data_IF_689861556447
#
_entry.id   IF_689861556447
#
_cell.length_a   1.000
_cell.length_b   1.000
_cell.length_c   1.000
_cell.angle_alpha   90.00
_cell.angle_beta   90.00
_cell.angle_gamma   90.00
#
_symmetry.space_group_name_H-M   'P 1'
#
loop_
_entity.id
_entity.type
_entity.pdbx_description
1 polymer ?
#
# COMPACT_ATOMS: atom_id res chain seq x y z
N UNK A 1 -4.27 -18.30 19.26
CA UNK A 1 -5.18 -17.36 19.79
C UNK A 1 -5.17 -16.16 18.77
N UNK A 2 -6.16 -15.83 18.11
CA UNK A 2 -5.77 -14.80 17.24
C UNK A 2 -7.31 -13.82 18.25
N UNK A 3 -6.85 -12.35 17.50
CA UNK A 3 -7.45 -11.35 18.03
C UNK A 3 -8.27 -10.67 16.83
N UNK A 4 -9.83 -10.64 16.36
CA UNK A 4 -10.64 -10.13 16.03
C UNK A 4 -10.86 -8.40 16.58
N UNK A 5 -10.99 -7.80 15.70
CA UNK A 5 -10.91 -6.15 15.96
C UNK A 5 -12.54 -5.59 14.86
N UNK A 6 -13.19 -5.46 16.03
CA UNK A 6 -14.93 -4.67 15.35
C UNK A 6 -14.92 -3.38 15.57
N UNK A 7 -16.14 -2.87 14.17
CA UNK A 7 -16.06 -1.25 15.16
C UNK A 7 -17.60 -1.01 14.18
N UNK A 8 -18.41 -0.02 14.26
CA UNK A 8 -19.23 0.06 14.03
C UNK A 8 -20.29 1.33 14.37
N UNK A 9 -21.17 1.75 13.95
CA UNK A 9 -21.25 3.63 14.86
C UNK A 9 -23.17 2.91 14.83
N UNK A 10 -23.74 4.09 15.61
CA UNK A 10 -25.44 3.72 15.34
C UNK A 10 -26.42 5.27 14.92
N UNK A 11 -26.92 5.52 14.64
CA UNK A 11 -27.47 6.46 14.02
C UNK A 11 -28.11 7.44 15.66
N UNK A 12 -28.55 6.07 16.41
CA UNK A 12 -29.78 7.21 17.70
C UNK A 12 -28.95 6.25 18.48
N UNK A 13 -29.14 6.54 19.51
CA UNK A 13 -28.86 5.67 20.59
C UNK A 13 -30.33 5.41 21.54
N UNK A 14 -30.63 4.32 20.59
CA UNK A 14 -31.57 3.75 20.99
C UNK A 14 -31.39 1.66 20.85
N UNK A 15 -32.20 1.21 21.85
CA UNK A 15 -32.25 -0.33 22.17
C UNK A 15 -32.14 -1.36 20.95
N UNK A 16 -32.93 -0.82 19.94
CA UNK A 16 -33.28 -1.18 18.55
C UNK A 16 -32.27 -1.28 17.97
N UNK A 17 -31.53 0.07 17.66
CA UNK A 17 -30.50 0.40 16.94
C UNK A 17 -29.02 -0.18 17.07
N UNK A 18 -29.11 -0.34 18.99
CA UNK A 18 -27.52 -1.08 19.54
C UNK A 18 -27.48 -2.39 18.88
N UNK A 19 -28.68 -2.80 19.14
CA UNK A 19 -29.30 -4.29 18.63
C UNK A 19 -29.25 -4.86 16.88
N UNK A 20 -29.53 -4.02 16.05
CA UNK A 20 -29.59 -3.98 14.90
C UNK A 20 -27.79 -4.07 14.71
N UNK A 21 -27.15 -2.75 14.98
CA UNK A 21 -25.40 -2.50 14.86
C UNK A 21 -24.52 -3.66 15.54
N UNK A 22 -24.73 -4.22 16.57
CA UNK A 22 -24.24 -4.99 17.47
C UNK A 22 -24.27 -6.56 16.37
N UNK A 23 -25.84 -6.86 16.17
CA UNK A 23 -25.72 -8.22 15.54
C UNK A 23 -25.03 -8.50 14.11
N UNK A 24 -25.25 -7.43 13.54
CA UNK A 24 -24.84 -7.00 12.18
C UNK A 24 -23.34 -7.22 12.03
N UNK A 25 -22.49 -5.78 13.13
CA UNK A 25 -21.21 -6.45 13.23
C UNK A 25 -20.35 -7.78 13.36
N UNK A 26 -21.63 -8.27 14.97
CA UNK A 26 -20.71 -9.63 14.47
C UNK A 26 -20.98 -10.58 13.59
N UNK A 27 -22.29 -10.87 13.17
CA UNK A 27 -22.52 -11.23 12.04
C UNK A 27 -21.13 -11.25 10.77
N UNK A 28 -20.95 -10.12 10.61
CA UNK A 28 -19.99 -9.89 9.37
C UNK A 28 -18.45 -10.11 9.94
N UNK A 29 -18.28 -10.26 11.47
CA UNK A 29 -16.86 -10.49 11.70
C UNK A 29 -17.15 -12.41 11.22
N UNK A 30 -18.05 -12.95 11.46
CA UNK A 30 -18.25 -14.72 11.53
C UNK A 30 -18.04 -14.80 9.70
N UNK A 31 -18.75 -13.88 9.50
CA UNK A 31 -18.61 -14.31 7.58
C UNK A 31 -17.31 -14.11 7.10
N UNK A 32 -16.58 -12.99 7.56
CA UNK A 32 -15.35 -12.96 7.26
C UNK A 32 -14.56 -13.61 7.26
N UNK A 33 -14.49 -14.15 9.03
CA UNK A 33 -13.30 -14.73 9.32
C UNK A 33 -14.03 -15.77 8.98
N UNK A 34 -14.60 -16.56 8.43
CA UNK A 34 -15.20 -18.29 8.91
C UNK A 34 -15.07 -18.68 10.05
N UNK A 35 -15.93 -17.68 11.36
CA UNK A 35 -15.69 -18.45 12.10
C UNK A 35 -16.51 -18.74 12.56
N UNK A 36 -16.36 -19.77 13.89
CA UNK A 36 -18.04 -20.91 14.28
C UNK A 36 -17.99 -19.75 15.41
N UNK A 37 -19.17 -19.97 15.82
CA UNK A 37 -19.29 -19.44 17.55
C UNK A 37 -18.70 -19.91 18.70
N UNK A 38 -18.22 -21.19 18.49
CA UNK A 38 -17.88 -22.11 19.96
C UNK A 38 -16.11 -21.75 19.74
N UNK A 39 -15.38 -21.25 18.41
CA UNK A 39 -14.21 -20.89 18.51
C UNK A 39 -14.06 -19.72 18.99
N UNK A 40 -15.15 -18.56 19.40
CA UNK A 40 -14.95 -17.34 20.54
C UNK A 40 -15.15 -17.36 21.82
N UNK A 41 -13.64 -17.69 22.47
CA UNK A 41 -13.86 -17.63 23.69
C UNK A 41 -14.05 -16.12 24.30
N UNK A 42 -13.86 -14.84 24.35
CA UNK A 42 -14.53 -14.07 24.41
C UNK A 42 -14.68 -12.71 23.33
N UNK A 43 -15.47 -11.51 24.11
CA UNK A 43 -15.75 -10.52 23.46
C UNK A 43 -15.76 -9.17 24.02
N UNK A 44 -14.97 -8.30 24.07
CA UNK A 44 -14.75 -7.18 24.98
C UNK A 44 -15.79 -6.30 24.34
N UNK A 45 -16.37 -5.42 24.32
CA UNK A 45 -16.80 -4.28 23.72
C UNK A 45 -16.65 -3.06 24.26
N UNK A 46 -16.44 -2.22 23.88
CA UNK A 46 -16.33 -0.65 24.04
C UNK A 46 -17.30 0.59 23.50
N UNK A 47 -18.01 1.23 24.22
CA UNK A 47 -18.95 1.96 23.45
C UNK A 47 -18.54 3.60 24.07
N UNK A 48 -18.34 4.81 23.17
CA UNK A 48 -18.41 5.79 23.51
C UNK A 48 -19.13 6.86 24.46
N UNK A 49 -18.85 7.74 25.56
CA UNK A 49 -19.70 7.67 26.41
C UNK A 49 -21.28 8.27 26.20
N UNK A 50 -21.44 8.72 24.75
CA UNK A 50 -22.30 8.80 24.42
C UNK A 50 -23.69 7.79 24.17
N UNK A 51 -23.32 6.87 24.26
CA UNK A 51 -24.57 5.66 24.44
C UNK A 51 -24.97 5.22 25.81
N UNK A 52 -26.21 5.49 26.00
CA UNK A 52 -26.34 5.03 27.02
C UNK A 52 -27.76 4.10 27.77
N UNK A 53 -28.77 3.87 25.92
CA UNK A 53 -29.93 3.31 25.84
C UNK A 53 -29.79 1.77 25.97
N UNK A 54 -28.54 1.04 25.56
CA UNK A 54 -28.15 -0.42 25.84
C UNK A 54 -26.81 -0.46 26.03
N UNK A 55 -26.46 -2.46 26.59
CA UNK A 55 -25.65 -2.54 26.50
C UNK A 55 -25.12 -3.53 25.35
N UNK A 56 -24.06 -2.93 24.73
CA UNK A 56 -23.68 -3.66 23.12
C UNK A 56 -23.66 -5.60 23.98
N UNK A 57 -22.77 -6.07 25.15
CA UNK A 57 -22.71 -7.04 25.81
C UNK A 57 -23.97 -7.73 25.67
N UNK A 58 -25.38 -7.21 26.26
CA UNK A 58 -26.73 -8.20 25.90
C UNK A 58 -27.04 -8.00 24.34
N UNK A 59 -26.71 -7.10 23.45
CA UNK A 59 -27.01 -7.37 22.49
C UNK A 59 -26.26 -8.41 21.64
N UNK A 60 -25.18 -8.50 22.00
CA UNK A 60 -24.08 -9.91 21.72
C UNK A 60 -25.09 -10.93 22.04
N UNK A 61 -25.20 -11.04 23.59
CA UNK A 61 -25.86 -12.46 23.70
C UNK A 61 -27.64 -12.82 23.01
N UNK A 62 -28.16 -11.79 22.65
CA UNK A 62 -29.38 -11.39 22.16
C UNK A 62 -29.01 -12.02 20.37
N UNK A 63 -28.35 -11.70 20.00
CA UNK A 63 -27.13 -12.07 19.11
C UNK A 63 -26.98 -13.67 18.58
N UNK A 64 -26.85 -14.50 19.71
CA UNK A 64 -26.48 -15.75 20.16
C UNK A 64 -25.36 -16.07 20.57
N UNK A 65 -24.66 -15.15 21.30
CA UNK A 65 -23.11 -15.38 21.86
C UNK A 65 -23.04 -15.69 23.07
N UNK A 66 -24.00 -16.87 23.18
CA UNK A 66 -23.90 -17.10 24.40
C UNK A 66 -23.10 -17.89 25.43
N UNK A 67 -22.07 -18.66 24.80
CA UNK A 67 -21.30 -19.71 25.32
C UNK A 67 -19.62 -18.68 25.57
N UNK A 68 -19.70 -17.67 24.67
CA UNK A 68 -18.38 -16.96 25.37
C UNK A 68 -18.73 -15.98 25.98
N UNK A 69 -17.33 -15.59 26.62
CA UNK A 69 -17.50 -14.12 28.28
C UNK A 69 -17.55 -12.79 27.25
N UNK A 70 -18.53 -12.19 27.49
CA UNK A 70 -18.86 -11.15 27.02
C UNK A 70 -18.57 -9.53 28.48
N UNK A 71 -17.87 -8.69 27.92
CA UNK A 71 -17.67 -7.94 28.86
C UNK A 71 -17.55 -6.19 27.64
N UNK A 72 -18.37 -5.39 28.89
CA UNK A 72 -18.59 -3.97 28.25
C UNK A 72 -18.04 -2.89 28.87
N UNK A 73 -17.49 -2.15 28.64
CA UNK A 73 -16.87 -0.78 28.82
C UNK A 73 -16.96 0.07 28.17
N UNK A 74 -17.18 1.33 29.15
CA UNK A 74 -17.22 3.08 28.68
C UNK A 74 -15.98 3.68 27.92
N UNK A 75 -15.88 4.21 27.01
CA UNK A 75 -14.74 4.78 26.42
C UNK A 75 -14.69 6.37 27.07
N UNK A 76 -13.40 6.93 27.66
CA UNK A 76 -13.40 8.30 27.69
C UNK A 76 -14.19 9.40 26.66
N UNK A 77 -14.52 10.68 26.45
CA UNK A 77 -14.87 11.35 25.68
C UNK A 77 -14.20 12.30 25.45
N UNK A 78 -13.79 12.04 24.21
CA UNK A 78 -12.66 12.58 23.46
C UNK A 78 -13.01 13.57 22.45
N UNK A 79 -12.27 15.21 22.89
CA UNK A 79 -12.90 15.99 21.84
C UNK A 79 -12.47 15.62 20.11
N UNK A 80 -13.34 15.94 19.01
CA UNK A 80 -12.81 15.14 18.03
C UNK A 80 -13.59 13.96 17.89
N UNK A 81 -13.77 12.90 18.73
CA UNK A 81 -13.78 11.71 18.67
C UNK A 81 -15.21 11.38 18.51
N UNK A 82 -15.15 9.95 16.79
CA UNK A 82 -15.96 9.87 16.55
C UNK A 82 -17.32 9.01 17.03
N UNK A 83 -18.06 9.98 17.36
CA UNK A 83 -19.92 9.59 18.01
C UNK A 83 -20.52 8.57 17.90
N UNK A 84 -21.24 8.26 18.80
CA UNK A 84 -22.53 6.96 19.02
C UNK A 84 -21.55 5.29 18.18
N UNK A 85 -20.14 5.56 18.60
CA UNK A 85 -19.49 4.47 18.11
C UNK A 85 -19.31 3.08 19.24
N UNK A 86 -19.53 1.68 18.79
CA UNK A 86 -19.61 0.70 19.43
C UNK A 86 -18.14 -0.08 18.66
N UNK A 87 -17.38 -0.89 19.32
CA UNK A 87 -16.45 -1.27 19.45
C UNK A 87 -15.84 -2.25 19.73
N UNK A 88 -15.67 -3.67 19.41
CA UNK A 88 -15.68 -4.75 19.73
C UNK A 88 -14.45 -5.89 19.59
N UNK A 89 -13.71 -6.55 20.84
CA UNK A 89 -12.39 -7.02 19.95
C UNK A 89 -12.94 -8.39 21.04
N UNK A 90 -12.72 -9.16 19.86
CA UNK A 90 -13.19 -10.88 19.70
C UNK A 90 -11.78 -11.31 19.76
N UNK A 91 -11.36 -12.44 20.77
CA UNK A 91 -10.62 -13.43 21.20
C UNK A 91 -10.96 -14.65 20.92
N UNK A 92 -10.48 -15.56 19.81
CA UNK A 92 -10.67 -16.71 18.90
C UNK A 92 -9.83 -17.56 19.25
N UNK A 93 -10.50 -18.99 19.40
CA UNK A 93 -9.07 -20.25 19.01
C UNK A 93 -9.05 -20.87 17.66
N UNK A 94 -8.38 -19.58 16.81
CA UNK A 94 -8.62 -19.75 15.58
C UNK A 94 -6.61 -19.63 15.61
N UNK A 95 -5.99 -20.27 14.26
CA UNK A 95 -4.66 -19.41 14.04
C UNK A 95 -4.56 -19.25 12.53
N UNK A 96 -5.76 -18.15 12.38
CA UNK A 96 -5.61 -17.56 11.02
C UNK A 96 -5.54 -15.91 10.96
N UNK A 97 -5.34 -15.77 9.75
CA UNK A 97 -5.09 -14.20 9.70
C UNK A 97 -6.24 -13.83 10.02
N UNK A 98 -6.61 -12.21 10.95
CA UNK A 98 -7.66 -11.98 11.01
C UNK A 98 -8.03 -10.69 10.04
N UNK A 99 -9.31 -11.05 9.52
CA UNK A 99 -9.94 -9.75 8.83
C UNK A 99 -11.25 -8.87 9.81
N UNK A 100 -10.77 -8.14 10.10
CA UNK A 100 -10.88 -6.94 10.80
C UNK A 100 -12.36 -6.35 10.83
N UNK A 101 -13.38 -6.11 11.31
CA UNK A 101 -14.27 -5.47 10.63
C UNK A 101 -15.03 -3.88 10.88
N UNK A 102 -14.95 -2.89 10.18
CA UNK A 102 -15.43 -1.88 10.64
C UNK A 102 -16.99 -1.20 9.41
N UNK A 103 -17.80 -0.61 9.99
CA UNK A 103 -19.17 -0.60 9.54
C UNK A 103 -19.05 0.81 9.68
N UNK A 104 -20.37 1.29 8.54
CA UNK A 104 -20.81 2.49 9.06
C UNK A 104 -20.20 3.45 9.24
N UNK A 105 -20.00 4.61 9.96
CA UNK A 105 -19.47 5.66 10.17
C UNK A 105 -17.60 5.49 11.06
N UNK A 106 -17.94 3.91 11.48
CA UNK A 106 -16.77 3.51 12.47
C UNK A 106 -15.75 3.21 11.01
N UNK A 107 -15.91 3.11 9.81
CA UNK A 107 -14.97 2.83 9.06
C UNK A 107 -14.08 3.98 8.39
N UNK A 108 -14.22 4.92 8.84
CA UNK A 108 -12.90 5.89 9.23
C UNK A 108 -11.90 5.91 10.36
N UNK A 109 -12.56 5.26 11.12
CA UNK A 109 -11.53 4.29 12.17
C UNK A 109 -9.91 3.76 11.68
N UNK A 110 -10.65 2.92 10.54
CA UNK A 110 -9.50 2.31 9.74
C UNK A 110 -10.01 2.45 8.38
N UNK A 111 -9.18 3.46 7.79
CA UNK A 111 -9.82 3.66 6.23
C UNK A 111 -8.86 2.50 5.49
N UNK A 112 -7.73 1.81 5.98
CA UNK A 112 -7.11 0.79 5.10
C UNK A 112 -7.48 -0.56 5.53
N UNK A 113 -8.90 -0.48 6.39
CA UNK A 113 -9.82 -1.94 6.62
C UNK A 113 -10.98 -1.93 6.00
N UNK A 114 -11.57 -0.68 5.94
CA UNK A 114 -13.19 -0.67 5.48
C UNK A 114 -13.29 -0.26 4.41
N UNK A 115 -11.93 0.44 3.18
CA UNK A 115 -12.23 0.67 1.72
C UNK A 115 -11.29 0.46 1.24
N UNK A 116 -11.11 0.37 -0.31
CA UNK A 116 -9.69 0.12 -1.18
C UNK A 116 -9.08 1.38 -0.96
N UNK A 117 -8.13 1.52 -0.69
CA UNK A 117 -6.89 2.75 -0.45
C UNK A 117 -5.95 2.38 -1.58
N UNK A 118 -5.49 3.54 -2.20
CA UNK A 118 -4.35 3.23 -2.53
C UNK A 118 -2.80 4.60 -2.12
N UNK A 119 -1.84 3.94 -1.94
CA UNK A 119 -0.87 4.42 -1.33
C UNK A 119 0.16 4.99 -2.29
N UNK A 120 0.41 6.37 -2.72
CA UNK A 120 1.74 6.53 -3.71
C UNK A 120 3.23 7.07 -2.70
N UNK A 121 4.14 5.95 -3.19
CA UNK A 121 5.48 6.64 -2.89
C UNK A 121 6.21 7.21 -3.88
N UNK A 122 6.56 8.05 -3.96
CA UNK A 122 7.56 9.06 -4.95
C UNK A 122 8.75 9.29 -4.27
N UNK A 123 9.47 9.69 -5.07
CA UNK A 123 10.86 10.43 -4.97
C UNK A 123 12.48 9.52 -6.42
N UNK A 124 13.44 10.33 -5.50
CA UNK A 124 14.58 9.58 -6.63
C UNK A 124 15.42 8.18 -5.69
N UNK A 125 16.17 7.76 -7.20
CA UNK A 125 17.10 6.34 -6.82
C UNK A 125 17.23 6.85 -5.79
N UNK A 126 17.30 5.36 -4.82
CA UNK A 126 18.04 5.50 -3.51
C UNK A 126 17.31 5.75 -2.55
N UNK A 127 16.32 6.23 -2.34
CA UNK A 127 15.43 6.94 -1.54
C UNK A 127 15.19 6.00 -0.37
N UNK A 128 15.52 4.13 -0.61
CA UNK A 128 14.30 3.77 -0.17
C UNK A 128 12.88 3.49 0.00
N UNK A 129 12.18 3.74 -1.15
CA UNK A 129 10.84 3.61 -1.54
C UNK A 129 10.57 2.28 -1.37
N UNK A 130 11.03 1.65 -2.14
CA UNK A 130 10.97 0.44 -3.01
C UNK A 130 11.18 -0.75 -1.78
N UNK A 131 11.92 -0.60 -0.19
CA UNK A 131 11.71 -1.37 0.65
C UNK A 131 10.36 -0.92 1.73
N UNK A 132 10.27 0.19 1.52
CA UNK A 132 9.03 0.76 2.40
C UNK A 132 8.01 0.74 2.08
N UNK A 133 7.70 0.50 0.96
CA UNK A 133 6.69 -0.01 -0.24
C UNK A 133 6.30 -1.74 0.15
N UNK A 134 6.93 -2.35 0.19
CA UNK A 134 7.09 -3.61 0.36
C UNK A 134 6.87 -4.04 1.77
N UNK A 135 7.62 -3.85 2.71
CA UNK A 135 6.88 -3.13 4.13
C UNK A 135 5.64 -2.71 4.29
N UNK A 136 5.23 -1.59 4.34
CA UNK A 136 3.98 -1.18 3.97
C UNK A 136 3.05 -2.00 3.68
N UNK A 137 3.18 -2.63 2.43
CA UNK A 137 2.04 -3.08 2.09
C UNK A 137 2.13 -4.75 2.81
N UNK A 138 3.03 -5.31 3.14
CA UNK A 138 3.06 -6.45 3.98
C UNK A 138 2.15 -6.41 5.34
N UNK A 139 2.53 -5.07 5.98
CA UNK A 139 1.77 -4.91 7.24
C UNK A 139 0.35 -4.62 7.31
N UNK A 140 0.11 -4.37 5.75
CA UNK A 140 -1.55 -3.44 5.84
C UNK A 140 -2.19 -4.49 4.87
N UNK A 141 -1.81 -5.51 4.35
CA UNK A 141 -1.70 -6.42 3.81
C UNK A 141 -2.64 -6.67 2.04
N UNK A 142 -1.53 -5.58 1.65
CA UNK A 142 -2.13 -4.68 0.34
C UNK A 142 -1.11 -5.26 -0.51
N UNK A 143 -1.35 -5.14 -2.06
CA UNK A 143 -0.28 -5.03 -3.13
C UNK A 143 0.45 -4.20 -3.13
N UNK A 144 1.62 -5.01 -3.36
CA UNK A 144 3.03 -3.98 -3.39
C UNK A 144 2.87 -3.97 -5.31
N UNK A 145 2.80 -2.72 -5.81
CA UNK A 145 3.31 -2.56 -7.25
C UNK A 145 4.61 -1.69 -7.45
N UNK A 146 5.49 -2.70 -8.00
CA UNK A 146 6.94 -1.97 -8.16
C UNK A 146 6.48 -1.16 -9.94
N UNK A 147 6.44 -0.29 -10.41
CA UNK A 147 5.57 -0.03 -11.13
C UNK A 147 7.05 0.02 -12.22
N UNK A 148 8.27 0.64 -11.47
CA UNK A 148 9.73 0.10 -11.94
C UNK A 148 10.09 -1.21 -12.67
N UNK A 149 9.67 -1.89 -11.87
CA UNK A 149 9.97 -3.10 -12.72
C UNK A 149 8.87 -3.46 -14.28
N UNK A 150 8.01 -2.57 -14.67
CA UNK A 150 7.21 -2.60 -15.66
C UNK A 150 8.02 -1.72 -16.67
N UNK A 151 8.43 -0.74 -16.42
CA UNK A 151 9.10 0.03 -17.43
C UNK A 151 10.50 -0.52 -17.65
N UNK A 152 11.03 -1.15 -16.56
CA UNK A 152 12.42 -2.91 -17.32
C UNK A 152 11.74 -3.88 -18.04
N UNK A 153 10.73 -4.53 -17.35
CA UNK A 153 9.96 -5.07 -18.68
C UNK A 153 10.27 -4.72 -20.23
N UNK A 154 9.58 -3.33 -20.66
CA UNK A 154 9.43 -2.72 -21.71
C UNK A 154 10.98 -2.58 -22.33
N UNK A 155 11.92 -2.33 -21.67
CA UNK A 155 13.52 -2.03 -21.59
C UNK A 155 14.12 -3.43 -22.37
N UNK A 156 13.75 -4.32 -21.34
CA UNK A 156 13.97 -5.93 -21.53
C UNK A 156 13.63 -5.82 -23.07
N UNK A 157 12.44 -5.98 -23.31
CA UNK A 157 11.91 -6.44 -24.78
C UNK A 157 12.70 -5.70 -26.11
N UNK A 158 13.14 -4.30 -25.49
CA UNK A 158 13.29 -3.63 -26.72
C UNK A 158 14.65 -3.83 -27.00
N UNK A 159 15.55 -4.23 -26.03
CA UNK A 159 16.96 -4.86 -25.72
C UNK A 159 16.95 -6.59 -26.64
N UNK A 160 16.17 -7.22 -26.19
CA UNK A 160 15.85 -8.91 -26.77
C UNK A 160 15.42 -8.46 -28.34
N UNK A 161 14.72 -7.69 -28.87
CA UNK A 161 14.05 -7.13 -30.33
C UNK A 161 15.78 -6.33 -30.87
N UNK A 162 16.68 -6.08 -30.44
CA UNK A 162 17.58 -5.49 -30.83
C UNK A 162 17.24 -3.91 -31.33
N UNK A 163 16.55 -3.19 -30.52
CA UNK A 163 15.86 -1.92 -30.99
C UNK A 163 17.00 -1.22 -30.24
N UNK A 164 17.24 -0.13 -30.60
CA UNK A 164 17.74 0.96 -29.56
C UNK A 164 16.93 1.59 -28.82
N UNK A 165 16.68 1.58 -27.66
CA UNK A 165 15.61 1.82 -26.50
C UNK A 165 15.98 3.37 -26.73
N UNK A 166 16.44 4.43 -27.43
CA UNK A 166 16.34 5.51 -27.23
C UNK A 166 15.77 6.33 -28.72
N UNK A 167 15.38 5.15 -29.81
CA UNK A 167 14.59 4.79 -31.01
C UNK A 167 12.91 5.02 -30.43
N UNK A 168 12.46 6.07 -29.97
CA UNK A 168 11.20 6.16 -29.76
C UNK A 168 10.27 5.52 -30.96
N UNK A 169 10.31 5.60 -31.95
CA UNK A 169 9.20 5.28 -32.74
C UNK A 169 9.63 3.68 -33.44
N UNK A 170 11.01 2.92 -33.08
CA UNK A 170 10.60 1.44 -33.42
C UNK A 170 10.31 1.04 -32.01
N UNK A 171 11.02 1.69 -30.43
CA UNK A 171 9.77 1.43 -29.41
C UNK A 171 8.78 1.45 -29.07
N UNK A 172 8.30 2.73 -29.73
CA UNK A 172 6.49 2.49 -29.74
C UNK A 172 5.81 1.47 -30.23
N UNK A 173 6.60 1.18 -31.63
CA UNK A 173 5.92 0.22 -32.23
C UNK A 173 6.06 -0.73 -31.70
N UNK A 174 6.89 -1.30 -31.58
CA UNK A 174 7.62 -2.99 -30.29
C UNK A 174 6.30 -3.15 -29.07
N UNK A 175 6.12 -1.80 -28.53
CA UNK A 175 5.07 -1.64 -27.28
C UNK A 175 3.67 -2.31 -27.64
N UNK A 176 3.09 -2.05 -29.10
CA UNK A 176 1.85 -2.43 -29.62
C UNK A 176 2.13 -3.38 -29.67
N UNK A 177 2.55 -4.62 -29.71
CA UNK A 177 2.59 -6.28 -29.96
C UNK A 177 2.70 -6.91 -28.72
N UNK A 178 3.58 -6.27 -27.73
CA UNK A 178 4.07 -6.94 -26.46
C UNK A 178 2.64 -7.03 -25.50
N UNK A 179 2.35 -8.21 -24.76
CA UNK A 179 1.75 -8.39 -23.68
C UNK A 179 2.37 -8.46 -22.33
N UNK A 180 1.86 -7.24 -21.76
CA UNK A 180 2.51 -7.38 -19.87
C UNK A 180 1.91 -7.67 -19.02
N UNK A 181 2.28 -8.29 -18.24
CA UNK A 181 1.13 -8.83 -17.24
C UNK A 181 1.48 -8.82 -15.76
N UNK A 182 0.94 -8.82 -14.91
CA UNK A 182 1.38 -8.99 -13.44
C UNK A 182 0.81 -9.54 -12.95
N UNK A 183 1.27 -10.57 -12.35
CA UNK A 183 1.07 -11.34 -11.12
C UNK A 183 1.37 -11.63 -9.89
N UNK A 184 0.44 -11.72 -9.29
CA UNK A 184 0.53 -11.97 -7.82
C UNK A 184 0.65 -13.02 -7.14
N UNK A 185 1.88 -13.91 -6.75
CA UNK A 185 2.37 -15.45 -6.28
C UNK A 185 2.84 -15.09 -4.91
N UNK A 186 1.61 -15.53 -3.66
CA UNK A 186 2.71 -15.33 -2.97
C UNK A 186 3.50 -14.35 -1.92
N UNK A 187 2.57 -13.37 -2.23
CA UNK A 187 2.73 -11.32 -1.87
C UNK A 187 3.95 -10.99 -2.79
N UNK A 188 4.20 -11.94 -3.75
CA UNK A 188 5.43 -11.00 -4.72
C UNK A 188 4.42 -10.68 -5.90
N UNK A 189 5.12 -9.57 -6.26
CA UNK A 189 5.21 -9.51 -7.81
C UNK A 189 5.91 -10.68 -8.34
N UNK A 190 4.82 -10.49 -10.22
CA UNK A 190 5.65 -11.62 -11.28
C UNK A 190 5.38 -10.47 -11.96
N UNK A 191 6.31 -10.29 -12.65
CA UNK A 191 6.38 -9.27 -14.20
C UNK A 191 6.56 -10.73 -15.16
N UNK A 192 5.47 -10.59 -16.08
CA UNK A 192 5.17 -11.14 -17.16
C UNK A 192 5.13 -10.83 -18.30
N UNK A 193 6.43 -10.92 -19.36
CA UNK A 193 6.34 -10.39 -20.44
C UNK A 193 6.11 -11.70 -21.80
N UNK A 194 5.52 -11.33 -22.79
CA UNK A 194 4.83 -12.30 -23.86
C UNK A 194 4.66 -13.52 -22.70
N UNK A 195 4.43 -13.84 -21.48
CA UNK A 195 4.13 -15.09 -21.05
C UNK A 195 4.80 -15.77 -20.14
N UNK A 196 6.08 -15.03 -20.57
CA UNK A 196 7.59 -15.26 -19.79
C UNK A 196 7.99 -14.91 -18.78
N UNK A 197 8.27 -15.46 -17.25
CA UNK A 197 8.64 -14.68 -16.06
C UNK A 197 9.99 -13.96 -16.14
N UNK A 198 9.67 -12.52 -16.50
CA UNK A 198 10.65 -12.07 -16.65
C UNK A 198 11.56 -11.18 -15.18
N UNK A 199 10.90 -11.61 -13.98
CA UNK A 199 11.17 -11.10 -13.10
C UNK A 199 12.44 -10.95 -12.46
N UNK A 200 13.54 -12.03 -12.90
CA UNK A 200 14.95 -11.88 -12.55
C UNK A 200 15.44 -11.19 -13.25
N UNK A 201 15.19 -11.11 -14.84
CA UNK A 201 15.97 -10.84 -15.67
C UNK A 201 15.69 -9.52 -16.09
N UNK A 202 15.02 -8.80 -15.70
CA UNK A 202 14.52 -7.13 -15.68
C UNK A 202 15.54 -6.71 -14.22
N UNK A 203 15.90 -7.63 -13.78
CA UNK A 203 16.60 -6.49 -12.55
C UNK A 203 18.44 -6.63 -12.72
N UNK A 204 18.80 -6.73 -14.22
CA UNK A 204 20.49 -6.50 -14.24
C UNK A 204 20.55 -4.72 -14.19
N UNK A 205 21.26 -4.82 -14.69
CA UNK A 205 22.11 -3.11 -14.51
C UNK A 205 21.57 -2.38 -15.62
N UNK A 206 22.19 -3.77 -17.06
CA UNK A 206 21.97 -3.15 -18.30
C UNK A 206 20.24 -2.78 -18.30
N UNK A 207 19.85 -3.53 -18.06
CA UNK A 207 18.00 -3.41 -18.12
C UNK A 207 17.62 -1.94 -17.24
N UNK A 208 18.15 -2.18 -15.87
CA UNK A 208 17.98 -0.70 -15.42
C UNK A 208 18.35 0.86 -16.02
N UNK A 209 19.37 0.22 -16.59
CA UNK A 209 19.72 1.66 -17.51
C UNK A 209 19.13 1.44 -18.97
N UNK A 210 18.52 0.92 -19.64
CA UNK A 210 17.79 0.86 -20.50
C UNK A 210 16.18 1.26 -20.27
N UNK A 211 15.96 1.15 -19.04
CA UNK A 211 14.25 1.17 -18.53
C UNK A 211 14.41 2.70 -18.42
N UNK A 212 15.71 3.33 -18.33
CA UNK A 212 15.73 4.94 -17.56
C UNK A 212 15.28 5.77 -19.33
N UNK A 213 15.94 5.22 -20.81
CA UNK A 213 15.99 5.49 -21.55
C UNK A 213 14.53 5.61 -22.12
N UNK A 214 13.86 4.27 -22.35
CA UNK A 214 12.83 3.74 -22.20
C UNK A 214 11.56 4.44 -21.65
N UNK A 215 11.72 5.12 -20.16
CA UNK A 215 10.68 6.00 -19.82
C UNK A 215 10.38 7.34 -19.55
N UNK A 216 10.96 7.83 -21.01
CA UNK A 216 10.54 9.13 -21.61
C UNK A 216 9.68 8.83 -22.70
N UNK A 217 10.02 7.81 -23.37
CA UNK A 217 8.79 7.47 -24.55
C UNK A 217 7.08 8.00 -23.71
N UNK A 218 6.72 8.60 -24.41
CA UNK A 218 5.15 9.17 -24.11
C UNK A 218 4.14 7.96 -24.34
N UNK A 219 4.59 7.52 -25.61
CA UNK A 219 3.90 5.70 -25.47
C UNK A 219 4.16 5.02 -24.73
N UNK A 220 4.84 5.06 -24.30
CA UNK A 220 5.34 3.98 -23.02
C UNK A 220 5.06 3.93 -21.57
N UNK A 221 5.13 5.13 -21.34
CA UNK A 221 4.33 5.67 -20.01
C UNK A 221 3.25 5.72 -20.10
N UNK A 222 2.51 6.22 -20.95
CA UNK A 222 0.56 6.55 -21.15
C UNK A 222 -0.06 4.75 -21.35
N UNK A 223 1.01 3.92 -21.74
CA UNK A 223 0.97 2.49 -21.86
C UNK A 223 0.68 1.41 -20.23
N UNK A 224 2.11 2.37 -19.63
CA UNK A 224 2.07 1.46 -18.20
C UNK A 224 1.30 2.43 -17.72
N UNK A 225 0.42 3.32 -17.56
CA UNK A 225 0.30 4.31 -16.86
C UNK A 225 -1.17 3.30 -16.50
N UNK A 226 -1.74 3.10 -17.71
CA UNK A 226 -2.84 2.61 -18.12
C UNK A 226 -2.92 1.79 -17.06
N UNK A 227 -2.30 0.50 -16.97
CA UNK A 227 -1.73 -0.50 -16.53
C UNK A 227 -2.30 -0.80 -15.06
N UNK A 228 -0.88 0.71 -14.45
CA UNK A 228 -1.29 0.97 -12.91
C UNK A 228 -2.44 1.45 -13.02
N UNK A 229 -3.15 2.24 -13.25
CA UNK A 229 -4.73 2.35 -12.66
C UNK A 229 -5.17 1.70 -12.75
N UNK A 230 -5.36 0.48 -13.94
CA UNK A 230 -6.04 -0.42 -14.14
C UNK A 230 -6.53 -1.36 -12.71
N UNK A 231 -5.08 -1.19 -12.29
CA UNK A 231 -4.60 -2.80 -11.20
C UNK A 231 -5.13 -1.84 -9.63
N UNK A 232 -4.78 -0.54 -9.77
CA UNK A 232 -5.30 0.19 -8.52
C UNK A 232 -6.80 0.48 -7.95
N UNK A 233 -7.54 0.41 -9.56
CA UNK A 233 -8.44 0.45 -9.92
C UNK A 233 -9.32 -0.63 -8.98
N UNK A 234 -8.43 -1.74 -8.90
CA UNK A 234 -9.15 -2.89 -8.24
C UNK A 234 -9.05 -3.57 -7.09
N UNK A 235 -8.02 -2.96 -6.40
CA UNK A 235 -7.47 -3.25 -5.18
C UNK A 235 -6.41 -2.35 -4.23
N UNK A 236 -6.43 -2.58 -2.79
CA UNK A 236 -5.65 -1.75 -2.55
C UNK A 236 -4.54 -2.07 -2.99
N UNK A 237 -3.56 -0.92 -2.53
CA UNK A 237 -2.01 -0.91 -3.07
C UNK A 237 -1.29 0.63 -3.03
N UNK A 238 0.08 -0.22 -2.40
CA UNK A 238 1.06 0.81 -2.54
C UNK A 238 1.52 0.72 -3.62
N UNK A 239 2.08 1.73 -4.59
CA UNK A 239 2.63 1.95 -5.72
C UNK A 239 4.16 2.74 -5.57
N UNK A 240 5.13 2.33 -5.81
CA UNK A 240 6.35 3.01 -5.71
C UNK A 240 6.88 3.83 -7.21
N UNK A 241 7.62 4.94 -7.25
CA UNK A 241 7.72 5.14 -8.60
C UNK A 241 8.10 6.73 -8.52
N UNK A 242 7.69 7.70 -9.02
CA UNK A 242 8.42 9.11 -9.33
C UNK A 242 7.39 9.92 -9.43
N UNK A 243 6.24 9.44 -10.12
CA UNK A 243 4.89 10.75 -10.48
C UNK A 243 3.80 9.82 -10.31
N UNK A 244 4.16 9.27 -9.35
CA UNK A 244 2.62 8.22 -8.39
C UNK A 244 1.42 9.43 -8.33
N UNK A 245 1.80 9.85 -7.45
CA UNK A 245 0.70 11.06 -6.55
C UNK A 245 0.74 12.39 -7.74
N UNK A 246 1.50 12.31 -8.67
CA UNK A 246 1.38 13.78 -9.45
C UNK A 246 0.89 13.45 -10.81
N UNK A 247 0.61 12.01 -11.01
CA UNK A 247 0.16 11.59 -12.67
C UNK A 247 -0.67 10.45 -12.47
N UNK A 248 0.21 9.36 -12.02
CA UNK A 248 -0.99 7.86 -12.45
C UNK A 248 -2.27 8.30 -11.46
N UNK A 249 -1.85 8.09 -9.96
CA UNK A 249 -2.59 8.39 -9.01
C UNK A 249 -2.54 9.72 -8.30
N UNK A 250 -3.07 10.73 -9.06
CA UNK A 250 -2.89 11.99 -8.49
C UNK A 250 -4.73 12.54 -7.34
N UNK A 251 -5.40 11.33 -7.10
CA UNK A 251 -6.21 11.05 -6.21
C UNK A 251 -6.39 10.10 -5.14
N UNK A 252 -4.68 9.34 -5.25
CA UNK A 252 -4.80 8.12 -4.00
C UNK A 252 -4.81 8.76 -2.58
N UNK A 253 -5.10 8.34 -2.07
CA UNK A 253 -5.90 8.74 -0.27
C UNK A 253 -4.52 8.90 0.38
N UNK A 254 -3.45 8.34 0.27
CA UNK A 254 -2.30 9.04 0.54
C UNK A 254 -1.02 8.98 -0.33
N UNK A 255 -0.10 10.21 -0.20
CA UNK A 255 1.03 10.43 -1.09
C UNK A 255 2.17 10.67 -0.11
N UNK A 256 3.39 10.01 -0.45
CA UNK A 256 4.70 10.09 0.24
C UNK A 256 5.15 10.64 -0.89
N UNK A 257 6.43 11.68 -0.19
CA UNK A 257 7.71 11.72 -1.01
C UNK A 257 8.81 11.83 -0.40
N UNK A 258 9.58 10.22 -0.15
CA UNK A 258 11.25 10.08 0.26
C UNK A 258 11.97 10.67 -0.90
N UNK A 259 12.60 11.63 0.30
CA UNK A 259 14.25 12.31 -0.18
C UNK A 259 15.19 11.77 0.62
N UNK A 260 16.66 12.19 0.35
CA UNK A 260 18.04 11.45 1.10
C UNK A 260 18.68 12.43 -0.09
N UNK A 261 19.59 12.74 0.79
CA UNK A 261 20.77 13.01 -0.02
C UNK A 261 21.90 12.49 -1.06
N UNK A 262 21.74 12.95 -1.77
CA UNK A 262 22.40 12.41 -2.60
C UNK A 262 23.76 11.03 -2.52
N UNK A 263 24.81 11.53 -1.38
CA UNK A 263 25.86 11.07 -0.94
C UNK A 263 25.21 9.78 -0.55
N UNK A 264 23.97 9.45 0.99
CA UNK A 264 23.17 8.28 1.52
C UNK A 264 22.63 7.37 0.00
N UNK A 265 22.05 8.42 -1.27
CA UNK A 265 21.39 7.17 -1.87
C UNK A 265 22.49 6.68 -2.74
N UNK A 266 23.61 6.83 -3.03
CA UNK A 266 24.97 6.73 -3.72
C UNK A 266 25.40 5.64 -2.76
N UNK A 267 25.67 6.12 -1.47
CA UNK A 267 26.09 4.56 -0.18
C UNK A 267 24.92 3.27 -0.53
N UNK A 268 23.65 4.14 -0.25
CA UNK A 268 22.61 2.56 -0.09
C UNK A 268 22.73 1.69 -1.43
N UNK A 269 22.85 2.53 -2.75
CA UNK A 269 23.53 1.41 -3.87
C UNK A 269 24.60 0.80 -4.49
N UNK A 270 25.16 1.32 -3.47
CA UNK A 270 26.78 0.73 -3.72
C UNK A 270 26.57 -0.59 -2.87
N UNK A 271 26.35 -0.36 -1.66
CA UNK A 271 25.71 -1.45 -0.82
C UNK A 271 25.16 -2.45 -0.88
N UNK A 272 23.84 -2.28 -1.81
CA UNK A 272 23.19 -3.44 -2.97
C UNK A 272 23.70 -3.77 -3.49
N UNK A 273 24.42 -3.10 -4.36
CA UNK A 273 25.16 -3.63 -5.76
C UNK A 273 26.48 -4.85 -5.47
N UNK A 274 26.96 -4.42 -4.25
CA UNK A 274 27.97 -4.82 -3.45
C UNK A 274 27.77 -6.10 -2.71
N UNK A 275 26.49 -6.03 -1.69
CA UNK A 275 25.98 -7.58 -1.55
C UNK A 275 25.49 -8.57 -2.61
N UNK A 276 25.11 -7.81 -4.08
CA UNK A 276 24.98 -9.22 -4.70
C UNK A 276 26.17 -9.35 -5.73
N UNK A 277 27.12 -8.59 -5.34
CA UNK A 277 28.80 -9.16 -5.86
C UNK A 277 28.64 -8.27 -7.03
N UNK A 278 28.43 -7.29 -7.29
CA UNK A 278 28.97 -6.72 -8.25
C UNK A 278 30.21 -5.40 -8.10
N UNK A 279 31.52 -5.06 -8.71
CA UNK A 279 32.13 -4.00 -8.30
C UNK A 279 31.63 -2.43 -8.15
N UNK A 280 31.91 -2.03 -7.28
CA UNK A 280 31.30 -0.52 -7.54
C UNK A 280 32.28 0.37 -7.44
N UNK A 281 32.30 1.14 -8.40
CA UNK A 281 33.17 2.79 -8.25
C UNK A 281 32.01 3.54 -8.00
N UNK A 282 32.20 3.98 -6.53
CA UNK A 282 31.22 5.13 -5.96
C UNK A 282 30.86 6.15 -6.60
N UNK A 283 32.39 6.94 -7.37
CA UNK A 283 32.23 8.48 -7.82
C UNK A 283 31.44 8.19 -9.22
N UNK A 284 31.63 7.47 -9.55
CA UNK A 284 30.88 6.92 -10.97
C UNK A 284 29.53 6.38 -10.76
N UNK A 285 29.11 5.75 -9.90
CA UNK A 285 27.32 5.38 -9.63
C UNK A 285 26.80 6.74 -9.12
N UNK A 286 27.92 7.75 -8.08
CA UNK A 286 27.33 8.97 -7.83
C UNK A 286 26.58 9.90 -8.86
N UNK A 287 27.61 9.79 -10.05
CA UNK A 287 26.85 10.53 -10.92
C UNK A 287 26.66 10.08 -11.75
N UNK A 288 25.61 8.88 -12.03
CA UNK A 288 24.81 7.93 -12.73
C UNK A 288 23.59 8.22 -11.68
N UNK A 289 23.44 8.15 -10.51
CA UNK A 289 22.48 8.52 -9.93
C UNK A 289 21.97 10.13 -9.86
N UNK A 290 23.12 10.91 -10.06
CA UNK A 290 22.74 12.48 -10.68
C UNK A 290 22.00 12.86 -11.54
N UNK A 291 22.53 12.22 -12.91
CA UNK A 291 22.30 11.71 -14.44
C UNK A 291 20.95 11.54 -14.01
N UNK A 292 20.81 10.76 -13.52
CA UNK A 292 19.16 9.87 -13.72
C UNK A 292 18.08 10.46 -12.84
N UNK A 293 18.41 11.56 -11.94
CA UNK A 293 17.94 12.51 -10.71
C UNK A 293 17.08 13.89 -11.80
N UNK A 294 18.28 14.11 -12.49
CA UNK A 294 18.29 15.16 -13.22
C UNK A 294 17.39 14.27 -14.41
N UNK A 295 17.54 13.76 -15.04
CA UNK A 295 16.36 13.30 -16.02
C UNK A 295 15.01 12.94 -15.64
N UNK A 296 14.73 12.50 -14.30
CA UNK A 296 13.95 12.16 -13.87
C UNK A 296 12.82 13.36 -13.86
N UNK A 297 13.37 14.83 -13.07
CA UNK A 297 13.35 15.73 -12.58
C UNK A 297 12.88 16.99 -14.21
N UNK A 298 13.58 16.61 -15.03
CA UNK A 298 13.41 17.36 -15.95
C UNK A 298 12.98 17.09 -17.11
N UNK A 299 12.01 15.61 -17.39
CA UNK A 299 11.24 15.28 -18.34
C UNK A 299 9.91 16.14 -18.73
N UNK A 300 9.68 16.55 -20.00
CA UNK A 300 8.80 17.13 -20.24
C UNK A 300 7.24 16.84 -19.90
N UNK A 301 7.26 15.20 -20.03
CA UNK A 301 5.91 14.65 -19.15
C UNK A 301 5.93 14.20 -17.67
N UNK A 302 5.57 14.54 -16.83
CA UNK A 302 5.25 13.79 -15.59
C UNK A 302 6.32 13.61 -15.10
N UNK A 303 7.27 14.70 -14.78
CA UNK A 303 8.52 14.78 -14.06
C UNK A 303 8.66 14.56 -12.62
N UNK A 304 9.66 13.51 -11.77
CA UNK A 304 9.66 13.59 -10.27
C UNK A 304 9.39 15.16 -9.71
N UNK A 305 8.17 15.21 -9.18
CA UNK A 305 7.76 15.96 -8.43
C UNK A 305 7.34 16.13 -7.11
N UNK A 306 7.36 16.23 -5.93
CA UNK A 306 6.18 16.19 -4.85
C UNK A 306 4.77 16.60 -5.60
N UNK A 307 4.08 16.07 -5.05
CA UNK A 307 2.60 16.38 -5.29
C UNK A 307 2.47 17.23 -4.04
N UNK A 308 1.46 18.39 -4.59
CA UNK A 308 1.22 19.59 -3.58
C UNK A 308 0.69 19.01 -1.72
N UNK A 309 -0.04 18.02 -2.16
CA UNK A 309 -1.02 17.09 -0.95
C UNK A 309 -0.19 16.10 -0.58
N UNK A 310 0.98 15.77 -0.90
CA UNK A 310 2.18 14.91 -0.43
C UNK A 310 2.92 15.20 0.53
N UNK A 311 3.04 14.55 1.46
CA UNK A 311 3.76 14.21 3.14
C UNK A 311 5.36 14.28 2.56
N UNK A 312 6.08 15.11 2.62
CA UNK A 312 7.60 14.94 2.42
C UNK A 312 7.80 14.22 3.51
N UNK A 313 9.27 13.22 3.34
CA UNK A 313 9.91 12.00 4.11
C UNK A 313 11.34 12.16 3.84
N UNK A 314 12.32 12.99 4.69
CA UNK A 314 13.43 13.03 4.46
C UNK A 314 14.35 11.81 5.23
N UNK A 315 14.69 10.66 4.39
CA UNK A 315 15.36 9.55 4.91
C UNK A 315 16.60 9.53 5.30
N UNK A 316 17.67 10.38 5.26
CA UNK A 316 18.72 10.48 5.08
C UNK A 316 19.57 10.46 6.64
N UNK A 317 18.72 10.38 7.86
CA UNK A 317 19.12 9.99 9.08
C UNK A 317 18.06 9.04 9.82
N UNK A 318 17.60 8.86 9.00
CA UNK A 318 16.43 7.65 9.45
C UNK A 318 16.77 6.49 9.25
N UNK A 319 16.02 5.46 9.98
CA UNK A 319 16.04 3.74 9.81
C UNK A 319 14.96 3.63 8.89
N UNK A 320 14.98 2.13 8.91
CA UNK A 320 13.83 1.91 8.21
C UNK A 320 12.63 1.99 8.62
N UNK A 321 12.53 1.53 9.85
CA UNK A 321 11.69 1.01 11.35
C UNK A 321 10.94 2.91 11.29
N UNK A 322 12.20 3.76 11.31
CA UNK A 322 11.32 4.82 11.93
C UNK A 322 10.52 5.53 10.65
N UNK A 323 11.01 5.38 9.55
CA UNK A 323 10.33 5.82 8.06
C UNK A 323 8.87 5.18 8.19
N UNK A 324 9.05 3.98 8.22
CA UNK A 324 7.90 3.15 8.41
C UNK A 324 6.90 3.65 9.18
N UNK A 325 7.46 3.68 10.31
CA UNK A 325 5.96 4.28 11.39
C UNK A 325 6.46 5.65 11.27
N UNK A 326 6.49 7.07 11.06
CA UNK A 326 6.41 7.88 10.48
C UNK A 326 5.35 8.05 9.58
N UNK A 327 5.69 6.69 8.65
CA UNK A 327 4.48 6.92 7.51
C UNK A 327 3.09 6.39 7.75
N UNK A 328 2.87 5.28 8.88
CA UNK A 328 1.72 4.77 9.56
C UNK A 328 1.40 5.82 10.48
N UNK A 329 1.85 5.95 10.77
CA UNK A 329 1.34 7.40 11.79
C UNK A 329 0.73 8.72 10.80
N UNK A 330 1.01 8.83 10.10
CA UNK A 330 0.57 10.08 8.99
C UNK A 330 -0.58 9.52 7.91
N UNK A 331 -0.64 8.04 7.81
CA UNK A 331 -1.68 7.38 7.44
C UNK A 331 -2.81 7.55 8.48
N UNK A 332 -2.28 7.39 9.96
CA UNK A 332 -3.40 7.15 10.82
C UNK A 332 -4.25 8.77 10.99
N UNK A 333 -3.35 9.46 11.06
CA UNK A 333 -3.80 11.25 11.29
C UNK A 333 -4.87 11.47 9.80
N UNK A 334 -4.54 10.90 8.81
CA UNK A 334 -5.31 11.50 7.94
C UNK A 334 -6.70 11.19 7.74
N UNK A 335 -6.83 9.17 8.48
CA UNK A 335 -7.76 8.16 8.35
C UNK A 335 -8.74 9.22 9.04
#
# INVERSE_FOLDING_TARGET
>A
MTVIRGATTIAEDTPEEIRAAVRELLEQIESRNSLKRDEVVSIVFSSTSDIHSFYPAKAAREAGFESCSLFSAQEPDIDGGLKLCIRAMLFVEKNETPHHVYLRGARVLRKDVAQKFNVAIDGPAGSGKSTIAKLLAHDYNILYLDTGAMYRACALAALRAGIDVSDEAQVCALMRGIALDIVYRDGVQHTLLDGEDVSESIRSPEVSMAASAVSKHVSVRMKMVEKQREIAGKMSCVLDGRDIGTFVLPDADFKFFLTASADVRAKRRADEMAAKGYRVDFEALKREIAARDEQDSTREIAPLKQADDAVLIDTSDMTIEEVLRTIKQKMQEKI
#
